data_IF_231569932607
#
_entry.id   IF_231569932607
#
_cell.length_a   1.000
_cell.length_b   1.000
_cell.length_c   1.000
_cell.angle_alpha   90.00
_cell.angle_beta   90.00
_cell.angle_gamma   90.00
#
_symmetry.space_group_name_H-M   'P 1'
#
loop_
_entity.id
_entity.type
_entity.pdbx_description
1 polymer ?
#
# COMPACT_ATOMS: atom_id res chain seq x y z
N UNK A 1 -13.63 -19.21 -9.35
CA UNK A 1 -14.39 -18.01 -9.07
C UNK A 1 -13.83 -16.92 -9.94
N UNK A 2 -14.66 -16.39 -10.34
CA UNK A 2 -14.49 -15.08 -11.27
C UNK A 2 -13.76 -14.10 -10.27
N UNK A 3 -13.28 -13.29 -10.86
CA UNK A 3 -13.07 -12.05 -10.56
C UNK A 3 -14.29 -10.86 -9.95
N UNK A 4 -14.72 -10.42 -8.79
CA UNK A 4 -15.98 -8.85 -9.56
C UNK A 4 -15.48 -7.92 -10.69
N UNK A 5 -16.40 -7.58 -11.28
CA UNK A 5 -16.21 -7.02 -12.24
C UNK A 5 -15.95 -5.16 -11.73
N UNK A 6 -15.02 -4.44 -11.62
CA UNK A 6 -15.01 -3.35 -11.34
C UNK A 6 -16.14 -2.46 -11.99
N UNK A 7 -16.76 -1.33 -11.31
CA UNK A 7 -18.10 -0.64 -12.19
C UNK A 7 -17.15 0.09 -12.92
N UNK A 8 -17.76 0.95 -14.40
CA UNK A 8 -16.67 1.36 -15.26
C UNK A 8 -16.30 3.16 -14.82
N UNK A 9 -17.20 3.36 -14.25
CA UNK A 9 -17.11 5.02 -13.65
C UNK A 9 -16.24 4.94 -12.68
N UNK A 10 -15.64 4.22 -11.80
CA UNK A 10 -14.93 3.95 -10.70
C UNK A 10 -13.53 4.12 -11.11
N UNK A 11 -12.98 3.18 -12.55
CA UNK A 11 -11.87 3.12 -12.79
C UNK A 11 -11.74 4.27 -13.45
N UNK A 12 -12.75 5.24 -14.47
CA UNK A 12 -12.54 6.53 -15.07
C UNK A 12 -12.14 7.12 -13.96
N UNK A 13 -12.57 7.32 -12.80
CA UNK A 13 -12.46 8.69 -11.83
C UNK A 13 -10.66 7.92 -11.49
N UNK A 14 -10.72 6.89 -11.05
CA UNK A 14 -9.03 6.63 -10.71
C UNK A 14 -8.13 7.14 -11.93
N UNK A 15 -8.18 6.66 -12.86
CA UNK A 15 -7.44 7.14 -14.01
C UNK A 15 -7.41 8.52 -14.15
N UNK A 16 -8.30 9.30 -13.84
CA UNK A 16 -7.96 10.80 -14.46
C UNK A 16 -7.64 11.33 -13.04
N UNK A 17 -7.81 10.64 -11.98
CA UNK A 17 -6.56 11.10 -10.41
C UNK A 17 -5.39 10.73 -10.61
N UNK A 18 -5.03 9.55 -11.55
CA UNK A 18 -3.43 9.19 -11.63
C UNK A 18 -2.92 10.05 -12.67
N UNK A 19 -3.24 10.68 -13.64
CA UNK A 19 -3.14 11.49 -14.58
C UNK A 19 -2.95 13.13 -14.35
N UNK A 20 -3.55 13.25 -13.05
CA UNK A 20 -3.42 14.36 -12.31
C UNK A 20 -2.62 14.21 -11.91
N UNK A 21 -1.58 13.43 -11.39
CA UNK A 21 -0.14 13.65 -10.67
C UNK A 21 1.05 13.89 -11.32
N UNK A 22 1.66 13.98 -10.37
CA UNK A 22 3.28 14.40 -10.96
C UNK A 22 3.93 12.73 -11.14
N UNK A 23 4.55 12.53 -12.22
CA UNK A 23 5.76 11.64 -12.64
C UNK A 23 6.13 10.90 -10.86
N UNK A 24 7.00 11.50 -9.97
CA UNK A 24 8.03 11.27 -9.26
C UNK A 24 7.15 10.79 -8.37
N UNK A 25 5.66 11.63 -8.04
CA UNK A 25 4.98 11.09 -6.82
C UNK A 25 4.33 9.65 -7.38
N UNK A 26 3.91 9.29 -8.96
CA UNK A 26 3.33 8.10 -9.42
C UNK A 26 4.37 7.06 -9.39
N UNK A 27 5.25 7.16 -9.24
CA UNK A 27 6.45 6.50 -9.14
C UNK A 27 6.90 5.90 -7.36
N UNK A 28 6.68 6.61 -6.36
CA UNK A 28 6.60 6.46 -5.22
C UNK A 28 5.46 5.69 -5.22
N UNK A 29 4.43 6.07 -5.57
CA UNK A 29 2.82 5.71 -5.31
C UNK A 29 3.16 4.11 -5.99
N UNK A 30 3.62 4.15 -7.13
CA UNK A 30 3.92 2.41 -7.53
C UNK A 30 4.66 1.97 -6.72
N UNK A 31 5.43 1.91 -5.99
CA UNK A 31 6.20 1.32 -5.41
C UNK A 31 5.92 0.91 -3.96
N UNK A 32 4.76 1.61 -3.66
CA UNK A 32 4.11 1.20 -2.18
C UNK A 32 2.95 0.24 -2.60
N UNK A 33 2.41 0.92 -3.46
CA UNK A 33 1.28 0.16 -4.48
C UNK A 33 1.89 -1.95 -4.46
N UNK A 34 3.01 -1.61 -5.22
CA UNK A 34 3.54 -3.32 -5.86
C UNK A 34 3.71 -4.04 -4.31
N UNK A 35 4.25 -2.57 -3.28
CA UNK A 35 4.62 -3.44 -1.81
C UNK A 35 3.66 -3.97 -1.23
N UNK A 36 2.51 -2.97 -1.08
CA UNK A 36 1.05 -3.74 -0.48
C UNK A 36 -0.10 -4.26 -0.97
N UNK A 37 0.64 -4.49 -2.04
CA UNK A 37 -0.50 -5.19 -3.00
C UNK A 37 -2.22 -4.16 -3.33
N UNK A 38 -2.48 -3.20 -2.78
CA UNK A 38 -3.31 -2.38 -2.63
C UNK A 38 -3.33 -0.87 -2.94
N UNK A 39 -4.16 -0.57 -3.74
CA UNK A 39 -3.84 0.87 -4.14
C UNK A 39 -4.75 1.62 -3.24
N UNK A 40 -5.88 1.42 -2.86
CA UNK A 40 -6.70 1.97 -1.68
C UNK A 40 -6.15 2.18 -0.45
N UNK A 41 -5.29 1.45 -0.21
CA UNK A 41 -4.33 1.58 1.35
C UNK A 41 -3.39 2.39 1.31
N UNK A 42 -2.65 2.35 -0.33
CA UNK A 42 -1.40 3.00 -0.89
C UNK A 42 -1.74 4.65 -0.51
N UNK A 43 -3.14 5.03 -0.99
CA UNK A 43 -3.79 6.24 -1.28
C UNK A 43 -4.15 6.67 0.02
N UNK A 44 -4.49 5.90 0.78
CA UNK A 44 -5.48 6.77 1.87
C UNK A 44 -3.96 6.92 3.34
N UNK A 45 -2.88 6.14 3.23
CA UNK A 45 -1.37 6.37 3.45
C UNK A 45 -0.74 7.59 2.91
N UNK A 46 -0.98 8.05 1.79
CA UNK A 46 -0.55 9.31 0.82
C UNK A 46 -1.28 10.31 1.37
N UNK A 47 -2.57 10.46 1.65
CA UNK A 47 -3.73 11.29 2.39
C UNK A 47 -3.04 11.64 3.93
N UNK A 48 -2.64 10.78 4.29
CA UNK A 48 -2.21 10.95 5.83
C UNK A 48 -3.53 10.96 6.63
N UNK A 49 -4.28 9.48 5.88
CA UNK A 49 -5.36 9.11 6.58
C UNK A 49 -5.31 7.63 7.58
N UNK A 50 -4.28 7.17 6.87
CA UNK A 50 -3.45 5.74 7.76
C UNK A 50 -2.07 6.26 7.96
N UNK A 51 -1.35 6.02 9.16
CA UNK A 51 0.20 5.76 9.23
C UNK A 51 0.46 4.31 8.71
N UNK A 52 1.94 4.44 8.52
CA UNK A 52 2.48 3.18 7.86
C UNK A 52 2.21 1.74 8.26
N UNK A 53 2.18 1.73 9.65
CA UNK A 53 1.97 0.69 10.39
C UNK A 53 0.72 0.25 9.93
N UNK A 54 -0.63 1.01 10.65
CA UNK A 54 -1.40 0.95 10.13
C UNK A 54 -1.92 0.52 8.91
N UNK A 55 -1.45 0.95 7.76
CA UNK A 55 -1.57 0.51 6.32
C UNK A 55 -0.87 -1.49 5.92
N UNK A 56 -0.13 -1.14 6.99
CA UNK A 56 0.65 -2.52 7.00
C UNK A 56 0.26 -3.73 7.39
N UNK A 57 -0.90 -3.44 8.63
CA UNK A 57 -1.40 -4.01 9.67
C UNK A 57 -2.99 -4.63 8.65
N UNK A 58 -3.28 -3.51 8.02
CA UNK A 58 -4.53 -3.67 7.58
C UNK A 58 -3.83 -4.42 5.89
N UNK A 59 -3.12 -4.26 5.52
CA UNK A 59 -2.75 -5.62 4.15
C UNK A 59 -2.35 -6.84 4.90
N UNK A 60 -2.29 -6.94 5.63
CA UNK A 60 -1.99 -8.50 6.31
C UNK A 60 -3.01 -9.16 7.20
N UNK A 61 -4.36 -8.22 7.44
CA UNK A 61 -5.05 -9.48 8.27
C UNK A 61 -4.88 -10.57 8.05
N UNK A 62 -5.04 -11.07 7.23
CA UNK A 62 -5.01 -12.77 6.76
C UNK A 62 -4.29 -13.48 7.20
N UNK A 63 -2.74 -12.83 7.21
CA UNK A 63 -1.85 -13.71 8.04
C UNK A 63 -1.70 -13.38 9.22
N UNK A 64 -2.07 -11.97 9.80
CA UNK A 64 -2.08 -11.86 12.03
C UNK A 64 -3.57 -12.92 11.93
N UNK A 65 -4.34 -12.89 11.29
CA UNK A 65 -5.64 -14.01 11.55
C UNK A 65 -4.93 -15.36 11.47
N UNK A 66 -4.01 -15.94 10.48
CA UNK A 66 -3.72 -17.23 10.36
C UNK A 66 -2.66 -17.66 11.71
N UNK A 67 -1.56 -16.63 11.93
CA UNK A 67 -0.39 -17.07 12.50
C UNK A 67 -1.39 -16.74 14.13
N UNK A 68 -2.17 -16.35 14.63
CA UNK A 68 -2.95 -16.30 15.79
C UNK A 68 -3.36 -17.69 15.83
N UNK A 69 -4.20 -18.11 15.08
CA UNK A 69 -4.84 -19.33 14.71
C UNK A 69 -3.74 -20.74 14.96
N UNK A 70 -2.85 -20.52 14.02
CA UNK A 70 -1.57 -21.83 14.05
C UNK A 70 -0.46 -21.27 14.75
N UNK A 71 0.05 -19.98 15.05
CA UNK A 71 1.13 -20.21 15.76
C UNK A 71 2.16 -18.93 15.28
N UNK A 72 2.63 -17.98 15.29
CA UNK A 72 3.94 -16.94 14.74
C UNK A 72 4.98 -16.96 14.98
N UNK A 73 5.88 -17.09 13.51
CA UNK A 73 7.23 -17.16 13.41
C UNK A 73 7.91 -15.96 13.67
N UNK A 74 8.42 -16.13 14.62
CA UNK A 74 8.97 -14.83 14.81
C UNK A 74 10.02 -14.23 14.08
N UNK A 75 10.82 -14.81 13.38
CA UNK A 75 12.30 -14.84 12.30
C UNK A 75 11.30 -14.63 10.82
N UNK A 76 9.99 -14.97 10.51
CA UNK A 76 9.84 -14.68 9.71
C UNK A 76 8.79 -14.02 9.27
N UNK A 77 7.46 -13.80 10.25
CA UNK A 77 6.33 -13.08 9.96
C UNK A 77 7.14 -11.42 11.13
N UNK A 78 7.87 -11.46 11.67
CA UNK A 78 8.39 -9.93 12.16
C UNK A 78 9.48 -9.55 10.99
N UNK A 79 10.22 -10.24 10.76
CA UNK A 79 11.14 -9.81 9.53
C UNK A 79 10.50 -9.58 8.15
N UNK A 80 9.29 -10.41 7.64
CA UNK A 80 8.26 -9.87 6.67
C UNK A 80 7.68 -8.33 7.22
N UNK A 81 7.10 -8.51 8.39
CA UNK A 81 6.29 -7.07 8.83
C UNK A 81 6.91 -5.66 8.83
N UNK A 82 8.39 -5.85 9.46
CA UNK A 82 9.28 -4.94 9.12
C UNK A 82 9.92 -4.43 7.97
N UNK A 83 10.35 -5.37 6.90
CA UNK A 83 10.76 -5.51 5.50
C UNK A 83 8.90 -4.78 4.15
N UNK A 84 8.24 -4.95 5.26
CA UNK A 84 6.75 -4.66 4.52
C UNK A 84 6.71 -2.98 4.64
N UNK A 85 6.80 -2.59 5.71
CA UNK A 85 7.21 -1.41 6.63
C UNK A 85 8.40 -0.54 6.06
N UNK A 86 9.33 -1.26 6.11
CA UNK A 86 10.59 -0.40 5.24
C UNK A 86 10.17 -0.19 3.70
N UNK A 87 9.78 -0.55 3.24
CA UNK A 87 9.46 -0.31 1.49
C UNK A 87 8.46 0.26 1.26
N UNK A 88 7.45 0.33 2.36
CA UNK A 88 6.02 1.03 2.21
C UNK A 88 6.56 2.80 2.57
N UNK A 89 7.44 2.61 3.61
CA UNK A 89 7.51 4.05 4.05
C UNK A 89 8.81 4.47 3.03
N UNK A 90 9.53 3.65 2.46
CA UNK A 90 10.17 4.28 1.29
C UNK A 90 9.81 4.81 0.13
N UNK A 91 8.62 4.44 -0.53
CA UNK A 91 7.69 4.58 -1.48
C UNK A 91 7.19 5.82 -0.95
N UNK A 92 6.84 6.43 0.50
CA UNK A 92 5.46 7.08 0.50
C UNK A 92 6.69 8.25 0.18
N UNK A 93 7.63 8.70 1.37
CA UNK A 93 8.85 9.53 1.69
C UNK A 93 9.02 10.18 0.28
N UNK A 94 9.41 8.74 -0.86
CA UNK A 94 9.64 9.45 -2.01
C UNK A 94 8.73 10.32 -2.91
N UNK A 95 7.06 9.76 -2.92
CA UNK A 95 6.21 10.31 -3.59
C UNK A 95 5.92 11.96 -2.71
N UNK A 96 5.86 12.05 -1.36
CA UNK A 96 5.93 13.51 -0.73
C UNK A 96 6.85 14.51 -0.85
N UNK A 97 8.53 14.22 -0.91
CA UNK A 97 9.63 15.06 -1.36
C UNK A 97 10.57 14.76 -2.78
N UNK A 98 10.09 13.58 -3.34
CA UNK A 98 10.74 13.92 -4.34
C UNK A 98 10.43 15.05 -5.22
N UNK A 99 9.15 15.14 -5.53
CA UNK A 99 8.93 16.00 -5.99
C UNK A 99 8.57 17.80 -5.79
N UNK A 100 9.09 18.02 -4.80
CA UNK A 100 8.98 19.56 -4.04
C UNK A 100 10.39 20.29 -5.08
N UNK A 101 10.91 19.60 -5.82
CA UNK A 101 12.05 20.67 -6.73
C UNK A 101 11.22 20.77 -8.39
#
# INVERSE_FOLDING_TARGET
>A
MFPPTLAANSVATMRQYFLSRNWCWLLGCKFAVDSLNSVLLTLAACEHRLDVTEAVDLATLERQFQANRWGRIEWAHDLEEQELSCRVSAGLLFAKFACLE
#
